data_IF_635619507442
#
_entry.id   IF_635619507442
#
_cell.length_a   1.000
_cell.length_b   1.000
_cell.length_c   1.000
_cell.angle_alpha   90.00
_cell.angle_beta   90.00
_cell.angle_gamma   90.00
#
_symmetry.space_group_name_H-M   'P 1'
#
loop_
_entity.id
_entity.type
_entity.pdbx_description
1 polymer ?
#
# COMPACT_ATOMS: atom_id res chain seq x y z
N UNK A 1 20.81 30.30 21.87
CA UNK A 1 20.50 30.00 20.61
C UNK A 1 20.04 28.53 20.91
N UNK A 2 18.92 28.19 21.13
CA UNK A 2 18.44 26.93 21.15
C UNK A 2 18.16 26.62 19.85
N UNK A 3 18.88 25.66 19.77
CA UNK A 3 18.68 24.41 18.93
C UNK A 3 17.57 23.71 18.40
N UNK A 4 16.67 23.68 17.86
CA UNK A 4 15.00 23.08 17.54
C UNK A 4 15.82 22.04 16.77
N UNK A 5 16.08 20.76 17.55
CA UNK A 5 16.11 19.44 16.37
C UNK A 5 15.39 19.39 15.82
N UNK A 6 15.15 19.19 14.95
CA UNK A 6 14.37 19.06 13.58
C UNK A 6 13.78 17.37 13.86
N UNK A 7 12.43 17.34 14.70
CA UNK A 7 11.78 16.11 14.57
C UNK A 7 11.52 15.41 13.23
N UNK A 8 12.32 14.26 13.03
CA UNK A 8 12.10 13.77 11.48
C UNK A 8 10.36 13.59 11.42
N UNK A 9 9.79 13.45 10.14
CA UNK A 9 8.49 13.73 10.05
C UNK A 9 8.11 12.24 10.42
N UNK A 10 8.66 11.25 9.97
CA UNK A 10 8.38 10.04 10.10
C UNK A 10 9.24 9.63 11.72
N UNK A 11 9.73 10.56 12.72
CA UNK A 11 9.31 10.25 13.94
C UNK A 11 7.79 11.25 14.85
N UNK A 12 6.85 11.40 13.61
CA UNK A 12 5.97 12.18 14.69
C UNK A 12 4.80 11.44 15.32
N UNK A 13 4.41 11.77 16.46
CA UNK A 13 3.25 11.20 17.16
C UNK A 13 1.92 11.10 16.34
N UNK A 14 1.41 9.91 16.67
CA UNK A 14 0.54 9.52 15.76
C UNK A 14 -0.64 11.11 15.90
N UNK A 15 -1.11 11.63 16.98
CA UNK A 15 -1.73 12.77 17.72
C UNK A 15 -1.69 13.58 16.44
N UNK A 16 0.00 14.05 15.82
CA UNK A 16 0.19 14.86 15.14
C UNK A 16 -0.10 15.33 13.91
N UNK A 17 -0.10 13.31 13.48
CA UNK A 17 -0.42 13.25 12.27
C UNK A 17 -1.82 12.95 11.92
N UNK A 18 -2.50 12.57 13.38
CA UNK A 18 -4.23 12.99 13.01
C UNK A 18 -4.56 14.18 12.97
N UNK A 19 -3.88 15.61 13.66
CA UNK A 19 -4.12 16.81 13.68
C UNK A 19 -4.24 17.09 12.17
N UNK A 20 -3.18 16.71 11.36
CA UNK A 20 -3.07 17.14 10.22
C UNK A 20 -3.90 16.43 9.15
N UNK A 21 -4.25 15.65 8.91
CA UNK A 21 -4.69 14.71 8.09
C UNK A 21 -6.59 14.96 8.35
N UNK A 22 -7.37 14.92 9.84
CA UNK A 22 -8.16 15.67 10.20
C UNK A 22 -8.70 16.78 9.23
N UNK A 23 -7.64 18.23 9.29
CA UNK A 23 -8.16 19.08 8.72
C UNK A 23 -8.39 19.09 7.57
N UNK A 24 -8.21 17.59 7.12
CA UNK A 24 -8.73 17.53 5.34
C UNK A 24 -9.90 16.58 5.46
N UNK A 25 -10.40 15.99 6.44
CA UNK A 25 -11.14 14.75 5.75
C UNK A 25 -12.88 15.66 6.27
N UNK A 26 -13.48 15.39 4.99
CA UNK A 26 -15.04 16.14 4.69
C UNK A 26 -15.59 14.58 5.73
N UNK A 27 -16.44 15.47 6.83
CA UNK A 27 -16.99 14.15 7.11
C UNK A 27 -18.86 14.35 6.84
N UNK A 28 -18.94 15.10 5.62
CA UNK A 28 -20.20 14.74 5.14
C UNK A 28 -19.91 14.36 3.42
N UNK A 29 -20.43 13.67 3.30
CA UNK A 29 -20.58 13.21 1.22
C UNK A 29 -20.01 11.92 1.12
N UNK A 30 -19.81 11.27 1.97
CA UNK A 30 -18.63 10.05 1.51
C UNK A 30 -19.00 9.65 0.48
N UNK A 31 -18.09 9.12 -0.41
CA UNK A 31 -18.07 9.16 -2.37
C UNK A 31 -18.18 7.51 -1.42
N UNK A 32 -18.76 6.73 -2.41
CA UNK A 32 -18.91 4.98 -1.89
C UNK A 32 -18.60 4.50 -3.79
N UNK A 33 -18.27 3.36 -3.50
CA UNK A 33 -17.92 2.57 -4.30
C UNK A 33 -17.77 0.96 -3.74
N UNK A 34 -17.89 -0.21 -4.60
CA UNK A 34 -17.67 -1.42 -4.02
C UNK A 34 -15.89 -1.33 -3.75
N UNK A 35 -15.76 -1.07 -2.16
CA UNK A 35 -14.31 -1.61 -1.96
C UNK A 35 -14.07 -2.90 -1.86
N UNK A 36 -15.16 -3.76 -1.33
CA UNK A 36 -14.64 -5.34 -1.27
C UNK A 36 -14.39 -5.52 -2.88
N UNK A 37 -14.77 -5.38 -4.10
CA UNK A 37 -14.21 -5.36 -5.32
C UNK A 37 -13.18 -5.04 -5.75
N UNK A 38 -12.85 -3.99 -5.09
CA UNK A 38 -11.19 -3.32 -5.72
C UNK A 38 -10.57 -4.20 -5.00
N UNK A 39 -10.52 -4.58 -3.37
CA UNK A 39 -9.71 -5.09 -2.66
C UNK A 39 -9.66 -6.04 -3.13
N UNK A 40 -10.58 -7.36 -3.57
CA UNK A 40 -10.07 -8.26 -4.16
C UNK A 40 -9.06 -8.21 -5.66
N UNK A 41 -9.25 -7.28 -6.40
CA UNK A 41 -8.41 -6.99 -7.62
C UNK A 41 -6.71 -6.57 -7.40
N UNK A 42 -7.43 -5.81 -6.30
CA UNK A 42 -5.82 -5.40 -5.87
C UNK A 42 -5.04 -6.54 -5.00
N UNK A 43 -5.27 -7.05 -4.44
CA UNK A 43 -5.10 -8.76 -4.03
C UNK A 43 -4.38 -9.31 -4.95
N UNK A 44 -5.54 -10.06 -6.02
CA UNK A 44 -4.68 -10.51 -7.21
C UNK A 44 -3.66 -9.76 -7.65
N UNK A 45 -3.74 -8.64 -8.07
CA UNK A 45 -2.32 -7.76 -8.60
C UNK A 45 -1.39 -7.63 -8.15
N UNK A 46 -1.41 -7.64 -6.62
CA UNK A 46 -0.38 -7.72 -5.89
C UNK A 46 0.43 -9.12 -5.41
N UNK A 47 -0.30 -10.25 -5.79
CA UNK A 47 0.11 -11.46 -5.61
C UNK A 47 0.80 -12.08 -6.75
N UNK A 48 0.22 -12.06 -7.68
CA UNK A 48 0.81 -11.83 -9.10
C UNK A 48 2.40 -10.82 -9.30
N UNK A 49 2.15 -9.93 -9.25
CA UNK A 49 3.25 -9.37 -9.41
C UNK A 49 4.22 -9.57 -8.37
N UNK A 50 4.09 -9.95 -6.78
CA UNK A 50 5.24 -10.23 -6.42
C UNK A 50 5.60 -11.42 -6.21
N UNK A 51 4.86 -12.61 -6.77
CA UNK A 51 5.20 -13.76 -6.86
C UNK A 51 6.56 -13.78 -8.39
N UNK A 52 6.12 -13.13 -9.16
CA UNK A 52 7.25 -12.78 -10.36
C UNK A 52 8.18 -12.34 -10.09
N UNK A 53 8.56 -11.32 -9.00
CA UNK A 53 9.46 -10.70 -8.68
C UNK A 53 10.32 -11.52 -7.86
N UNK A 54 9.65 -12.21 -6.96
CA UNK A 54 10.14 -13.27 -5.76
C UNK A 54 10.58 -14.76 -6.81
N UNK A 55 9.86 -15.07 -7.90
CA UNK A 55 10.50 -15.81 -8.60
C UNK A 55 11.81 -15.36 -9.48
N UNK A 56 11.49 -14.31 -10.09
CA UNK A 56 13.01 -13.53 -10.49
C UNK A 56 14.31 -13.05 -9.58
N UNK A 57 13.76 -13.36 -8.25
CA UNK A 57 15.43 -13.23 -7.72
C UNK A 57 15.96 -14.60 -6.40
N UNK A 58 14.71 -15.56 -6.52
CA UNK A 58 15.15 -16.67 -6.25
C UNK A 58 15.91 -17.75 -6.91
N UNK A 59 15.88 -17.35 -8.34
CA UNK A 59 15.26 -18.03 -9.54
C UNK A 59 14.69 -19.54 -9.03
N UNK A 60 14.10 -20.62 -10.09
CA UNK A 60 13.19 -20.88 -10.89
C UNK A 60 12.89 -22.17 -9.43
N UNK A 61 13.67 -22.09 -8.36
CA UNK A 61 13.66 -23.19 -7.06
C UNK A 61 12.99 -22.62 -5.76
N UNK A 62 11.94 -22.01 -5.83
CA UNK A 62 10.74 -22.18 -5.00
C UNK A 62 9.91 -22.95 -5.68
N UNK A 63 9.27 -23.98 -4.44
CA UNK A 63 8.05 -24.57 -4.67
C UNK A 63 6.53 -23.60 -5.23
N UNK A 64 6.55 -23.85 -6.28
CA UNK A 64 4.90 -22.94 -7.04
C UNK A 64 3.69 -23.24 -6.10
N UNK A 65 3.57 -22.56 -4.60
CA UNK A 65 2.07 -22.77 -4.31
C UNK A 65 1.40 -21.49 -5.53
N UNK A 66 0.64 -22.53 -6.06
CA UNK A 66 -0.26 -21.84 -6.74
C UNK A 66 -1.42 -21.26 -6.13
N UNK A 67 -1.16 -19.15 -6.02
CA UNK A 67 -1.93 -18.91 -4.76
C UNK A 67 -3.47 -18.56 -6.00
N UNK A 68 -4.49 -19.58 -5.64
CA UNK A 68 -5.95 -19.27 -6.14
C UNK A 68 -6.35 -17.91 -6.28
N UNK A 69 -6.18 -17.85 -7.53
CA UNK A 69 -6.90 -16.35 -8.24
C UNK A 69 -8.38 -16.50 -7.84
N UNK A 70 -8.98 -15.15 -6.94
CA UNK A 70 -10.21 -15.23 -6.41
C UNK A 70 -11.38 -14.97 -7.56
N UNK A 71 -11.91 -15.48 -8.00
CA UNK A 71 -13.00 -15.26 -8.73
C UNK A 71 -13.57 -13.62 -8.81
N UNK A 72 -13.43 -12.72 -9.79
CA UNK A 72 -13.91 -11.41 -9.72
C UNK A 72 -15.01 -11.57 -10.06
N UNK A 73 -16.05 -10.74 -9.09
CA UNK A 73 -17.61 -10.27 -10.31
C UNK A 73 -17.52 -9.31 -11.50
N UNK A 74 -18.27 -10.04 -12.03
CA UNK A 74 -18.90 -9.41 -13.19
C UNK A 74 -19.01 -8.06 -12.92
N UNK A 75 -18.73 -7.28 -13.91
CA UNK A 75 -19.48 -5.43 -13.53
C UNK A 75 -19.18 -4.22 -12.63
N UNK A 76 -17.89 -4.58 -11.99
CA UNK A 76 -17.18 -3.82 -11.50
C UNK A 76 -16.78 -2.32 -12.11
N UNK A 77 -17.24 -1.67 -11.52
CA UNK A 77 -16.70 0.01 -12.01
C UNK A 77 -15.38 0.45 -10.51
N UNK A 78 -14.18 0.82 -11.17
CA UNK A 78 -13.56 1.21 -10.48
C UNK A 78 -13.59 2.64 -10.70
N UNK A 79 -13.36 3.30 -9.16
CA UNK A 79 -12.87 5.17 -9.41
C UNK A 79 -11.62 5.36 -10.44
N UNK A 80 -11.92 5.38 -11.66
CA UNK A 80 -10.65 5.19 -12.91
C UNK A 80 -9.92 6.35 -12.62
N UNK A 81 -10.86 7.39 -12.54
CA UNK A 81 -10.16 8.72 -12.57
C UNK A 81 -9.71 8.98 -11.18
N UNK A 82 -9.80 8.78 -10.19
CA UNK A 82 -9.64 9.03 -9.07
C UNK A 82 -8.21 8.01 -8.69
N UNK A 83 -7.83 6.85 -9.27
CA UNK A 83 -6.84 6.36 -9.47
C UNK A 83 -5.80 6.90 -10.32
N UNK A 84 -6.12 7.07 -11.61
CA UNK A 84 -5.29 8.03 -12.74
C UNK A 84 -4.45 9.07 -11.84
N UNK A 85 -5.28 10.21 -11.01
CA UNK A 85 -4.71 10.88 -10.35
C UNK A 85 -3.77 10.71 -9.55
N UNK A 86 -4.10 9.39 -8.49
CA UNK A 86 -3.48 8.91 -7.47
C UNK A 86 -1.65 8.69 -7.97
N UNK A 87 -2.05 7.87 -9.18
CA UNK A 87 -0.80 6.76 -10.04
C UNK A 87 0.05 8.58 -10.65
N UNK A 88 -0.43 9.44 -10.79
CA UNK A 88 0.47 10.84 -11.31
C UNK A 88 1.01 10.84 -9.69
N UNK A 89 0.30 11.31 -8.75
CA UNK A 89 0.94 11.68 -7.52
C UNK A 89 2.39 10.87 -7.35
N UNK A 90 2.14 9.73 -7.52
CA UNK A 90 3.08 8.39 -6.97
C UNK A 90 4.07 8.77 -8.24
N UNK A 91 3.85 8.68 -9.56
CA UNK A 91 4.95 8.33 -10.34
C UNK A 91 5.70 10.16 -10.43
N UNK A 92 5.02 11.28 -10.85
CA UNK A 92 5.36 12.58 -11.42
C UNK A 92 6.02 12.94 -10.03
N UNK A 93 6.12 12.98 -8.71
CA UNK A 93 7.09 13.61 -7.54
C UNK A 93 7.99 12.22 -6.64
N UNK A 94 8.31 10.85 -7.46
CA UNK A 94 8.85 10.26 -7.23
C UNK A 94 10.74 11.02 -6.59
N UNK A 95 10.51 12.03 -5.60
CA UNK A 95 11.98 12.34 -5.13
C UNK A 95 12.30 11.59 -3.81
N UNK A 96 13.02 11.03 -3.58
CA UNK A 96 13.92 11.00 -2.45
C UNK A 96 13.85 11.51 -1.22
N UNK A 97 13.16 11.08 0.03
CA UNK A 97 13.09 12.16 1.31
C UNK A 97 11.82 12.19 1.78
N UNK A 98 12.00 12.01 3.44
CA UNK A 98 10.77 12.09 4.28
C UNK A 98 9.83 13.11 3.93
N UNK A 99 10.14 14.78 4.09
CA UNK A 99 9.36 15.59 3.56
C UNK A 99 8.50 15.62 2.15
N UNK A 100 9.21 15.09 1.07
CA UNK A 100 8.62 14.95 -0.01
C UNK A 100 7.29 13.88 0.11
N UNK A 101 7.80 12.75 0.67
CA UNK A 101 6.64 12.20 0.96
C UNK A 101 5.82 12.27 1.99
N UNK A 102 5.78 12.95 2.58
CA UNK A 102 4.67 13.39 3.68
C UNK A 102 3.95 14.56 2.85
N UNK A 103 4.91 15.61 2.41
CA UNK A 103 3.78 16.45 1.28
C UNK A 103 2.96 15.99 -0.10
N UNK A 104 3.42 15.05 -0.16
CA UNK A 104 2.37 13.78 -1.19
C UNK A 104 1.60 13.26 -0.73
N UNK A 105 1.63 12.52 0.95
CA UNK A 105 0.70 11.96 1.63
C UNK A 105 -0.31 12.88 1.67
N UNK A 106 -0.15 14.24 2.15
CA UNK A 106 -1.01 15.16 2.50
C UNK A 106 -1.76 15.18 1.46
N UNK A 107 -0.85 15.58 0.07
CA UNK A 107 -1.85 16.05 -1.08
C UNK A 107 -3.00 14.98 -1.92
N UNK A 108 -2.42 13.63 -1.47
CA UNK A 108 -3.24 12.59 -1.66
C UNK A 108 -4.35 12.78 -0.87
N UNK A 109 -3.98 12.68 0.61
CA UNK A 109 -5.27 12.78 1.21
C UNK A 109 -6.75 14.31 1.09
N UNK A 110 -6.16 15.52 0.97
CA UNK A 110 -6.48 16.06 0.41
C UNK A 110 -7.78 15.51 -1.01
N UNK A 111 -7.14 15.45 -2.11
CA UNK A 111 -7.79 14.86 -2.79
C UNK A 111 -9.04 13.51 -2.70
N UNK A 112 -8.64 12.76 -1.83
CA UNK A 112 -9.65 11.69 -1.05
C UNK A 112 -10.00 11.97 0.12
N UNK A 113 -10.90 13.80 0.39
CA UNK A 113 -11.35 14.20 1.55
C UNK A 113 -12.56 13.65 1.52
N UNK A 114 -13.40 13.25 0.70
CA UNK A 114 -14.83 12.59 0.65
C UNK A 114 -14.66 11.41 0.55
N UNK A 115 -13.39 10.76 0.87
CA UNK A 115 -13.67 8.83 1.22
C UNK A 115 -13.13 8.71 2.90
N UNK A 116 -13.74 7.52 3.08
CA UNK A 116 -13.75 7.00 4.36
C UNK A 116 -11.66 6.57 4.35
N UNK A 117 -11.31 6.41 5.56
CA UNK A 117 -10.41 6.01 5.79
C UNK A 117 -9.75 4.63 5.04
N UNK A 118 -10.42 3.79 5.12
CA UNK A 118 -10.17 2.40 4.69
C UNK A 118 -9.81 2.41 2.88
N UNK A 119 -10.71 3.81 2.53
CA UNK A 119 -11.66 3.82 0.76
C UNK A 119 -10.05 4.32 0.49
N UNK A 120 -9.72 5.05 1.65
CA UNK A 120 -8.48 6.53 1.17
C UNK A 120 -7.33 5.47 0.83
N UNK A 121 -6.80 4.63 1.76
CA UNK A 121 -5.77 3.28 1.87
C UNK A 121 -5.61 2.56 0.82
N UNK A 122 -6.92 1.87 0.32
CA UNK A 122 -7.19 1.18 -0.58
C UNK A 122 -7.24 1.82 -1.84
N UNK A 123 -7.34 2.90 -2.48
CA UNK A 123 -7.32 3.85 -3.39
C UNK A 123 -5.70 3.81 -3.68
N UNK A 124 -4.67 4.43 -2.79
CA UNK A 124 -3.75 4.23 -3.06
C UNK A 124 -2.96 3.11 -3.13
N UNK A 125 -3.15 2.29 -2.23
CA UNK A 125 -2.53 0.76 -3.09
C UNK A 125 -3.43 0.13 -4.22
N UNK A 126 -4.26 0.48 -4.49
CA UNK A 126 -4.78 0.35 -6.22
C UNK A 126 -4.12 1.05 -6.91
N UNK A 127 -3.66 2.23 -6.60
CA UNK A 127 -2.93 2.71 -7.80
C UNK A 127 -1.76 2.40 -8.02
N UNK A 128 -0.97 1.95 -6.78
CA UNK A 128 0.48 1.41 -6.18
C UNK A 128 0.28 0.05 -7.82
N UNK A 129 -0.83 -0.64 -7.17
CA UNK A 129 -0.71 -2.02 -8.08
C UNK A 129 -1.45 -2.00 -9.37
N UNK A 130 -1.76 -0.71 -9.97
CA UNK A 130 -2.05 -0.73 -11.27
C UNK A 130 -0.73 -0.52 -11.87
N UNK A 131 0.38 0.55 -11.68
CA UNK A 131 1.78 0.62 -12.41
C UNK A 131 2.78 -0.67 -12.50
N UNK A 132 2.59 -1.35 -10.86
CA UNK A 132 3.76 -2.61 -10.17
C UNK A 132 3.18 -3.69 -10.94
N UNK A 133 2.22 -3.48 -11.09
CA UNK A 133 1.76 -5.15 -11.51
C UNK A 133 1.64 -5.38 -13.45
N UNK A 134 1.18 -3.93 -14.12
CA UNK A 134 1.65 -3.55 -14.77
C UNK A 134 2.84 -3.79 -15.65
N UNK A 135 3.62 -3.29 -15.04
CA UNK A 135 4.79 -2.93 -15.02
C UNK A 135 5.69 -5.00 -15.06
N UNK A 136 5.39 -5.54 -13.94
CA UNK A 136 5.84 -6.99 -13.87
C UNK A 136 5.19 -7.82 -14.97
N UNK A 137 4.08 -8.03 -15.15
CA UNK A 137 3.09 -8.51 -15.85
C UNK A 137 3.84 -8.42 -17.24
N UNK A 138 4.05 -6.69 -18.24
CA UNK A 138 4.74 -6.53 -19.35
C UNK A 138 6.41 -7.19 -19.02
N UNK A 139 6.70 -7.17 -17.87
CA UNK A 139 8.17 -8.06 -18.10
C UNK A 139 7.93 -9.15 -18.74
N UNK A 140 7.18 -9.98 -18.37
CA UNK A 140 7.06 -11.46 -18.55
C UNK A 140 6.28 -11.32 -20.11
N UNK A 141 5.26 -10.90 -21.05
CA UNK A 141 5.06 -11.09 -21.96
C UNK A 141 5.81 -10.07 -23.22
N UNK A 142 7.23 -9.43 -22.71
CA UNK A 142 7.49 -8.39 -23.91
C UNK A 142 8.25 -9.62 -24.51
N UNK A 143 8.10 -10.59 -24.08
CA UNK A 143 9.48 -11.89 -24.91
C UNK A 143 8.52 -12.61 -26.15
N UNK A 144 7.72 -12.35 -25.95
CA UNK A 144 6.07 -12.94 -27.08
C UNK A 144 5.84 -11.86 -27.80
N UNK A 145 5.12 -10.75 -27.54
CA UNK A 145 4.12 -9.93 -27.99
C UNK A 145 5.05 -8.62 -28.05
N UNK A 146 4.75 -8.02 -29.56
CA UNK A 146 5.33 -6.94 -30.28
C UNK A 146 5.01 -5.44 -29.67
N UNK A 147 3.66 -5.66 -29.58
CA UNK A 147 3.05 -4.34 -28.48
C UNK A 147 3.85 -4.37 -27.07
N UNK A 148 3.73 -5.24 -26.53
CA UNK A 148 4.61 -5.68 -24.98
C UNK A 148 5.58 -5.05 -25.15
N UNK A 149 6.34 -5.05 -26.10
CA UNK A 149 8.03 -4.79 -25.74
C UNK A 149 7.94 -4.07 -26.11
N UNK A 150 7.42 -2.86 -27.16
CA UNK A 150 7.57 -1.35 -27.45
C UNK A 150 6.74 -0.59 -25.98
N UNK A 151 5.67 -0.79 -25.16
CA UNK A 151 5.32 -0.78 -23.81
C UNK A 151 6.76 -0.78 -22.82
N UNK A 152 6.80 -2.32 -22.80
CA UNK A 152 8.09 -2.24 -22.03
C UNK A 152 8.86 -1.41 -22.05
N UNK A 153 9.71 -1.57 -23.35
CA UNK A 153 10.52 -0.54 -23.76
C UNK A 153 10.50 1.20 -22.96
N UNK A 154 9.15 1.90 -23.13
CA UNK A 154 8.92 3.01 -23.00
C UNK A 154 8.67 3.15 -21.64
N UNK A 155 7.83 2.47 -20.85
CA UNK A 155 8.23 1.91 -19.30
C UNK A 155 9.58 1.47 -18.59
N UNK A 156 10.63 1.53 -19.44
CA UNK A 156 11.67 0.99 -18.93
C UNK A 156 11.98 0.03 -18.36
N UNK A 157 11.11 -0.90 -18.05
CA UNK A 157 10.59 -2.69 -17.69
C UNK A 157 11.96 -3.38 -18.04
N UNK A 158 12.69 -3.76 -18.88
CA UNK A 158 14.21 -3.81 -19.28
C UNK A 158 15.13 -3.65 -18.10
N UNK A 159 15.64 -2.14 -17.51
CA UNK A 159 16.06 -1.95 -16.49
C UNK A 159 15.73 -2.73 -15.22
N UNK A 160 14.90 -3.26 -14.82
CA UNK A 160 14.99 -4.13 -13.64
C UNK A 160 14.87 -6.14 -13.93
N UNK A 161 14.44 -6.03 -15.05
CA UNK A 161 14.51 -7.30 -15.44
C UNK A 161 15.60 -8.26 -15.95
N UNK A 162 16.31 -7.50 -16.34
CA UNK A 162 17.94 -8.31 -17.04
C UNK A 162 18.69 -9.28 -15.75
N UNK A 163 19.58 -10.06 -16.05
CA UNK A 163 19.74 -10.87 -14.51
C UNK A 163 21.09 -9.88 -13.73
N UNK A 164 21.67 -9.18 -14.77
CA UNK A 164 22.73 -8.17 -13.61
C UNK A 164 21.80 -6.76 -12.79
N UNK A 165 20.76 -6.32 -13.70
CA UNK A 165 19.97 -5.88 -12.80
C UNK A 165 19.14 -6.44 -11.80
N UNK A 166 18.11 -7.68 -11.75
CA UNK A 166 18.06 -8.48 -10.82
C UNK A 166 18.98 -8.68 -9.57
N UNK A 167 20.27 -9.08 -9.81
CA UNK A 167 21.40 -8.99 -9.34
C UNK A 167 21.80 -8.05 -8.42
N UNK A 168 22.03 -6.73 -9.26
CA UNK A 168 21.79 -5.08 -8.30
C UNK A 168 20.36 -5.07 -7.47
N UNK A 169 19.10 -4.89 -7.35
CA UNK A 169 18.30 -4.60 -7.35
C UNK A 169 17.47 -5.17 -6.30
N UNK A 170 17.73 -6.78 -6.72
CA UNK A 170 16.94 -7.97 -5.54
C UNK A 170 16.55 -7.57 -4.53
N UNK A 171 17.34 -7.17 -3.62
CA UNK A 171 17.38 -6.94 -1.92
C UNK A 171 16.75 -5.64 -2.10
N UNK A 172 16.25 -4.34 -3.17
CA UNK A 172 15.28 -3.20 -2.81
C UNK A 172 13.83 -3.97 -3.30
N UNK A 173 13.55 -4.71 -4.27
CA UNK A 173 12.93 -5.42 -4.74
C UNK A 173 12.08 -6.24 -3.80
N UNK A 174 13.08 -6.97 -2.72
CA UNK A 174 12.33 -8.10 -1.91
C UNK A 174 11.70 -7.10 -0.57
N UNK A 175 12.89 -6.12 -0.27
CA UNK A 175 11.92 -5.40 0.69
C UNK A 175 11.02 -4.23 0.26
N UNK A 176 10.70 -4.10 -1.03
CA UNK A 176 9.46 -3.34 -1.37
C UNK A 176 8.64 -4.58 -1.36
N UNK A 177 8.68 -5.95 -1.88
CA UNK A 177 7.41 -6.85 -2.00
C UNK A 177 7.09 -6.81 -0.06
N UNK A 178 7.89 -7.05 0.59
CA UNK A 178 7.81 -7.13 1.76
C UNK A 178 6.62 -6.22 2.76
N UNK A 179 7.34 -5.00 2.54
CA UNK A 179 6.21 -3.69 2.84
C UNK A 179 5.38 -3.41 2.14
N UNK A 180 5.02 -3.54 0.74
CA UNK A 180 3.50 -3.56 0.14
C UNK A 180 2.70 -4.75 0.68
N UNK A 181 3.09 -6.04 1.18
CA UNK A 181 2.48 -7.11 1.62
C UNK A 181 2.54 -6.84 3.07
N UNK A 182 3.09 -5.70 3.86
CA UNK A 182 2.52 -5.40 5.04
C UNK A 182 1.20 -4.27 4.96
N UNK A 183 1.76 -3.14 4.16
CA UNK A 183 0.67 -2.59 3.72
C UNK A 183 -0.89 -3.41 3.66
N UNK A 184 -0.90 -4.40 2.94
CA UNK A 184 -2.44 -4.70 2.39
C UNK A 184 -2.67 -5.54 4.08
N UNK A 185 -1.72 -5.98 4.64
CA UNK A 185 -2.08 -6.29 5.72
C UNK A 185 -2.94 -5.31 7.11
N UNK A 186 -2.66 -4.39 6.53
CA UNK A 186 -2.27 -3.18 7.44
C UNK A 186 -4.18 -2.65 7.16
N UNK A 187 -4.13 -2.43 5.61
CA UNK A 187 -5.53 -1.97 5.51
C UNK A 187 -6.69 -3.47 5.60
N UNK A 188 -6.42 -4.50 5.11
CA UNK A 188 -7.13 -5.57 5.50
C UNK A 188 -7.38 -5.78 7.53
N UNK A 189 -6.73 -5.04 7.92
CA UNK A 189 -7.16 -5.57 9.58
C UNK A 189 -7.93 -3.94 9.34
N UNK A 190 -7.24 -2.89 9.02
CA UNK A 190 -8.49 -1.36 9.11
C UNK A 190 -9.97 -1.88 8.23
N UNK A 191 -10.28 -2.30 7.54
CA UNK A 191 -11.80 -3.14 6.74
C UNK A 191 -12.44 -4.44 8.10
N UNK A 192 -11.84 -4.84 8.23
CA UNK A 192 -12.49 -5.87 9.28
C UNK A 192 -12.87 -5.00 10.48
N UNK A 193 -11.88 -3.83 11.43
CA UNK A 193 -12.42 -3.20 12.17
C UNK A 193 -13.44 -2.22 11.91
N UNK A 194 -13.42 -1.86 10.72
CA UNK A 194 -15.02 -0.85 10.37
C UNK A 194 -16.05 -1.51 10.09
N UNK A 195 -15.64 -3.39 9.35
CA UNK A 195 -16.65 -3.66 9.34
C UNK A 195 -17.65 -4.32 10.49
N UNK A 196 -16.34 -4.69 11.64
CA UNK A 196 -17.49 -4.77 13.39
C UNK A 196 -17.80 -3.54 13.72
N UNK A 197 -17.32 -2.47 13.53
CA UNK A 197 -18.21 -1.08 13.45
C UNK A 197 -19.37 -1.01 12.79
N UNK A 198 -19.92 -1.42 12.04
CA UNK A 198 -21.04 -1.48 11.21
C UNK A 198 -22.06 -2.60 11.62
N UNK A 199 -21.41 -3.58 12.72
CA UNK A 199 -22.48 -4.49 12.89
C UNK A 199 -22.57 -4.18 14.10
N UNK A 200 -21.88 -3.36 14.93
CA UNK A 200 -22.02 -3.44 16.56
C UNK A 200 -23.42 -2.34 17.01
N UNK A 201 -24.30 -2.92 17.16
CA UNK A 201 -25.41 -1.96 18.34
C UNK A 201 -25.32 -1.33 19.15
N UNK A 202 -24.08 -1.44 19.66
CA UNK A 202 -23.40 -0.93 20.76
C UNK A 202 -22.33 -0.34 20.44
N UNK A 203 -21.98 0.81 21.85
CA UNK A 203 -20.56 1.48 22.00
C UNK A 203 -19.35 0.10 22.63
N UNK A 204 -19.21 -0.35 21.73
CA UNK A 204 -18.03 -1.17 22.54
C UNK A 204 -16.54 -0.24 22.85
N UNK A 205 -16.05 -0.05 24.12
CA UNK A 205 -14.66 0.73 24.46
C UNK A 205 -13.49 0.30 23.44
N UNK A 206 -13.44 -0.76 22.96
CA UNK A 206 -12.02 -1.25 22.20
C UNK A 206 -12.51 -0.82 20.49
N UNK A 207 -14.08 -1.36 20.43
CA UNK A 207 -14.18 -0.65 19.13
C UNK A 207 -13.74 0.84 18.86
N UNK A 208 -14.28 1.78 19.90
CA UNK A 208 -13.78 3.10 19.80
C UNK A 208 -12.29 3.70 20.28
N UNK A 209 -11.58 2.61 20.81
CA UNK A 209 -10.22 2.88 20.79
C UNK A 209 -9.50 2.57 19.06
N UNK A 210 -10.22 1.23 18.84
CA UNK A 210 -9.66 1.42 17.42
C UNK A 210 -10.27 1.98 16.29
N UNK A 211 -11.10 3.01 16.19
CA UNK A 211 -11.45 3.88 15.55
C UNK A 211 -10.68 4.94 15.85
N UNK A 212 -10.11 5.11 17.19
CA UNK A 212 -9.32 6.46 17.21
C UNK A 212 -7.82 5.85 16.35
N UNK A 213 -7.71 4.53 16.17
CA UNK A 213 -6.00 4.50 15.28
C UNK A 213 -6.25 4.25 14.19
N UNK A 214 -7.21 4.06 13.70
CA UNK A 214 -7.23 4.13 12.05
C UNK A 214 -6.70 5.34 11.51
N UNK A 215 -7.35 6.58 11.53
CA UNK A 215 -6.22 7.64 10.41
C UNK A 215 -5.40 7.53 10.74
N UNK A 216 -4.16 7.11 11.79
CA UNK A 216 -2.99 7.31 11.72
C UNK A 216 -2.52 5.93 10.91
N UNK A 217 -2.85 4.80 10.98
CA UNK A 217 -2.62 3.32 10.47
C UNK A 217 -3.07 3.93 8.87
N UNK A 218 -3.86 4.50 8.69
CA UNK A 218 -3.99 4.59 6.89
C UNK A 218 -2.69 5.67 6.48
N UNK A 219 -2.54 6.50 7.10
CA UNK A 219 -1.28 7.45 7.17
C UNK A 219 0.02 6.85 6.87
N UNK A 220 0.17 6.13 7.47
CA UNK A 220 1.06 5.61 7.78
C UNK A 220 1.64 4.13 6.74
N UNK A 221 0.61 3.23 6.02
CA UNK A 221 0.17 2.63 4.92
C UNK A 221 0.15 3.75 4.41
N UNK A 222 -0.12 5.02 3.74
CA UNK A 222 -0.28 5.50 2.60
C UNK A 222 1.42 6.30 2.30
N UNK A 223 1.88 6.38 3.05
CA UNK A 223 3.27 6.98 3.13
C UNK A 223 4.60 5.91 2.61
N UNK A 224 4.06 4.72 2.94
CA UNK A 224 4.90 3.42 3.11
C UNK A 224 4.38 2.90 1.72
N UNK A 225 3.16 3.33 0.58
CA UNK A 225 3.08 2.33 -0.61
C UNK A 225 3.77 4.17 -1.29
N UNK A 226 4.03 5.17 -1.07
CA UNK A 226 4.38 6.05 -1.14
C UNK A 226 6.03 5.91 -1.56
N UNK A 227 6.63 5.59 -0.52
CA UNK A 227 7.75 5.51 -0.46
C UNK A 227 8.22 3.79 -1.12
N UNK A 228 7.58 3.39 -0.97
CA UNK A 228 7.75 2.05 -2.65
C UNK A 228 7.76 2.36 -3.78
N UNK A 229 6.37 3.28 -4.10
CA UNK A 229 6.83 3.98 -5.42
C UNK A 229 7.77 4.97 -5.80
N UNK A 230 8.60 5.13 -4.96
CA UNK A 230 9.64 6.42 -5.34
C UNK A 230 10.87 5.71 -5.09
N UNK A 231 10.92 4.46 -4.12
CA UNK A 231 11.83 4.05 -4.47
C UNK A 231 12.15 2.37 -5.78
N UNK A 232 10.76 2.44 -6.50
CA UNK A 232 11.15 1.87 -8.05
C UNK A 232 11.19 2.93 -8.92
N UNK A 233 11.09 3.80 -8.66
CA UNK A 233 11.18 5.24 -9.78
C UNK A 233 12.73 5.35 -10.35
N UNK A 234 13.42 5.25 -8.50
CA UNK A 234 14.48 5.48 -8.01
C UNK A 234 15.74 4.36 -9.42
N UNK A 235 15.19 2.80 -8.81
CA UNK A 235 15.60 1.76 -9.32
C UNK A 235 15.79 2.09 -10.93
N UNK A 236 14.50 2.66 -11.75
CA UNK A 236 14.31 2.90 -12.97
C UNK A 236 15.33 3.80 -13.58
N UNK A 237 15.41 4.73 -12.94
CA UNK A 237 16.01 6.08 -13.27
C UNK A 237 17.38 5.87 -13.38
N UNK A 238 18.16 6.38 -14.19
CA UNK A 238 19.80 5.90 -13.42
C UNK A 238 20.14 6.62 -12.65
N UNK A 239 19.15 7.07 -11.53
CA UNK A 239 19.86 8.35 -10.96
C UNK A 239 20.30 7.90 -9.56
N UNK A 240 21.91 7.14 -9.96
CA UNK A 240 22.58 6.58 -8.73
C UNK A 240 23.34 7.12 -7.52
N UNK A 241 22.35 8.09 -7.08
CA UNK A 241 22.85 8.78 -6.06
C UNK A 241 22.09 9.36 -5.09
N UNK A 242 21.20 8.98 -4.88
CA UNK A 242 19.56 9.10 -3.79
C UNK A 242 19.56 7.33 -3.56
N UNK A 243 19.14 7.29 -2.50
CA UNK A 243 18.96 6.05 -1.67
C UNK A 243 17.67 6.81 -1.01
N UNK A 244 16.57 5.88 -1.29
CA UNK A 244 15.29 5.60 -0.32
C UNK A 244 15.17 4.82 0.86
N UNK A 245 15.45 4.78 2.13
CA UNK A 245 15.52 3.82 2.78
C UNK A 245 14.21 2.91 3.36
N UNK A 246 13.69 2.05 3.30
CA UNK A 246 12.50 1.86 3.27
C UNK A 246 12.05 0.96 5.06
N UNK A 247 13.45 0.55 5.55
CA UNK A 247 13.49 0.69 6.93
C UNK A 247 12.78 1.23 8.12
N UNK A 248 12.74 2.33 7.94
CA UNK A 248 11.60 3.09 9.12
C UNK A 248 10.49 3.07 8.29
N UNK A 249 10.17 3.32 7.16
CA UNK A 249 8.69 2.59 6.90
C UNK A 249 8.13 1.09 7.36
N UNK A 250 9.17 0.37 7.35
CA UNK A 250 8.97 -1.50 7.52
C UNK A 250 8.41 -1.40 9.07
N UNK A 251 9.63 -0.53 9.57
CA UNK A 251 9.73 -0.63 11.05
C UNK A 251 8.08 -0.23 11.86
N UNK A 252 7.98 1.02 11.41
CA UNK A 252 6.31 1.76 11.53
C UNK A 252 5.19 0.98 10.88
N UNK A 253 5.23 0.37 10.45
CA UNK A 253 4.30 -0.57 9.04
C UNK A 253 3.91 -1.84 10.48
N UNK A 254 5.16 -2.24 10.52
CA UNK A 254 4.79 -3.91 11.50
C UNK A 254 4.14 -3.17 12.69
N UNK A 255 4.92 -2.13 13.59
CA UNK A 255 3.81 -0.99 14.53
C UNK A 255 2.82 -1.08 14.53
N UNK A 256 2.32 -0.10 13.72
CA UNK A 256 1.05 -0.14 12.99
C UNK A 256 -0.05 -1.13 13.35
N UNK A 257 0.68 -2.22 12.48
CA UNK A 257 -0.11 -3.22 11.99
C UNK A 257 -0.35 -4.37 13.63
N UNK A 258 0.87 -4.69 14.23
CA UNK A 258 0.82 -5.09 15.25
C UNK A 258 -0.57 -4.70 16.75
N UNK A 259 -0.14 -2.90 16.52
CA UNK A 259 -1.63 -2.80 17.56
C UNK A 259 -2.92 -2.78 17.35
N UNK A 260 -2.79 -2.37 15.03
CA UNK A 260 -4.27 -2.70 14.87
C UNK A 260 -5.34 -4.15 14.90
N UNK A 261 -4.35 -5.20 15.03
CA UNK A 261 -4.26 -6.40 15.12
C UNK A 261 -4.63 -6.77 16.54
N UNK A 262 -3.79 -6.16 17.97
CA UNK A 262 -4.34 -6.59 19.22
C UNK A 262 -5.63 -5.92 19.34
N UNK A 263 -6.15 -4.92 18.67
CA UNK A 263 -7.33 -4.09 18.85
C UNK A 263 -8.08 -4.72 18.19
N UNK A 264 -8.35 -5.01 17.06
CA UNK A 264 -9.18 -6.18 16.37
C UNK A 264 -9.59 -7.17 17.60
N UNK A 265 -8.27 -8.40 17.75
CA UNK A 265 -8.63 -9.67 18.72
C UNK A 265 -9.62 -9.28 19.58
N UNK A 266 -9.45 -7.83 20.34
CA UNK A 266 -9.98 -7.66 21.75
C UNK A 266 -11.22 -6.76 21.12
N UNK A 267 -11.68 -6.30 20.12
CA UNK A 267 -13.16 -6.04 19.68
C UNK A 267 -14.08 -7.05 19.46
N UNK A 268 -12.98 -8.38 18.75
CA UNK A 268 -13.41 -9.66 18.35
C UNK A 268 -14.12 -10.49 19.51
N UNK A 269 -13.21 -10.52 20.59
CA UNK A 269 -13.61 -11.28 22.00
C UNK A 269 -14.72 -10.43 22.51
N UNK A 270 -15.10 -8.61 22.82
CA UNK A 270 -15.87 -8.17 23.26
C UNK A 270 -16.89 -8.65 22.46
N UNK A 271 -17.41 -8.78 21.28
CA UNK A 271 -18.62 -8.93 20.48
C UNK A 271 -18.42 -10.78 20.36
N UNK A 272 -18.02 -11.34 21.12
CA UNK A 272 -18.30 -12.46 21.00
C UNK A 272 -18.20 -13.26 19.87
N UNK A 273 -17.35 -12.86 19.13
CA UNK A 273 -17.02 -13.45 17.98
C UNK A 273 -15.95 -14.46 18.27
N UNK A 274 -16.00 -16.11 17.77
CA UNK A 274 -15.07 -16.75 18.15
C UNK A 274 -13.57 -16.49 16.81
N UNK A 275 -12.98 -16.74 17.39
CA UNK A 275 -11.20 -16.36 16.77
C UNK A 275 -11.34 -18.21 16.30
N UNK A 276 -11.51 -18.07 15.03
CA UNK A 276 -10.92 -18.53 14.03
C UNK A 276 -9.11 -18.42 13.69
N UNK A 277 -8.54 -19.13 14.36
CA UNK A 277 -6.97 -19.07 13.76
C UNK A 277 -6.94 -19.93 12.83
N UNK A 278 -6.15 -19.81 11.31
CA UNK A 278 -5.68 -20.38 10.73
C UNK A 278 -4.98 -21.74 11.11
N UNK A 279 -5.57 -23.26 11.65
CA UNK A 279 -4.38 -24.13 11.49
C UNK A 279 -3.44 -24.55 10.45
N UNK A 280 -2.23 -24.50 11.33
CA UNK A 280 -1.53 -24.92 10.85
C UNK A 280 -0.49 -24.96 9.61
#
# INVERSE_FOLDING_TARGET
>A
MEGTKHVGLLTMSDNKIMELIYATHAVHGVEKFDVDSLLLHVQNILNGATQIVDNAIQGWDANLEYIDEKELKSGFSSPFCTLKQITCELSCKAVPGEEIAHQTTLSIFNKLSSYSWDAKALLVLAAFALEYGEFWLLSEISQSDQLAKSLAILKQVSVLRNPSALLKHGKDLFEINGLIKVALQVIECIFELEKLSDLSPKEVPALSLAKHRIPAGVYWAIIAVIACATKINLLTSNNEGHEQDLSIYAYRLHYVLNDLNRQLVICKKQLGYQLSFPLG
#
